data_IF_902248127370
#
_entry.id   IF_902248127370
#
_cell.length_a   1.000
_cell.length_b   1.000
_cell.length_c   1.000
_cell.angle_alpha   90.00
_cell.angle_beta   90.00
_cell.angle_gamma   90.00
#
_symmetry.space_group_name_H-M   'P 1'
#
loop_
_entity.id
_entity.type
_entity.pdbx_description
1 polymer ?
#
# COMPACT_ATOMS: atom_id res chain seq x y z
N UNK A 1 -50.47 -3.39 11.24
CA UNK A 1 -49.57 -4.45 10.29
C UNK A 1 -48.26 -3.55 10.25
N UNK A 2 -47.21 -4.45 10.58
CA UNK A 2 -46.44 -3.69 11.56
C UNK A 2 -45.45 -3.17 10.17
N UNK A 3 -44.71 -2.29 9.82
CA UNK A 3 -43.82 -1.49 8.91
C UNK A 3 -42.45 -2.76 9.58
N UNK A 4 -41.93 -3.49 8.48
CA UNK A 4 -40.85 -4.46 8.86
C UNK A 4 -39.71 -3.62 8.83
N UNK A 5 -38.61 -3.27 9.47
CA UNK A 5 -37.91 -2.89 10.12
C UNK A 5 -36.78 -3.52 9.15
N UNK A 6 -36.79 -2.89 7.93
CA UNK A 6 -36.01 -3.11 6.40
C UNK A 6 -34.31 -2.04 7.10
N UNK A 7 -33.74 -3.14 7.33
CA UNK A 7 -31.99 -2.54 7.61
C UNK A 7 -31.60 -2.40 6.06
N UNK A 8 -31.11 -1.09 6.61
CA UNK A 8 -30.33 -0.21 5.49
C UNK A 8 -28.69 -0.83 5.40
N UNK A 9 -28.05 -1.42 4.76
CA UNK A 9 -27.11 -2.33 4.36
C UNK A 9 -26.10 -0.97 3.54
N UNK A 10 -24.95 -0.28 4.67
CA UNK A 10 -24.11 0.68 3.75
C UNK A 10 -22.54 -0.48 3.71
N UNK A 11 -22.63 -0.34 2.20
CA UNK A 11 -21.69 -0.72 1.77
C UNK A 11 -20.71 -0.49 0.67
N UNK A 12 -19.54 -0.59 0.96
CA UNK A 12 -18.03 0.34 -0.33
C UNK A 12 -17.78 -0.75 -1.01
N UNK A 13 -16.38 -0.79 -1.77
CA UNK A 13 -16.09 -1.60 -2.67
C UNK A 13 -15.10 -2.52 -2.36
N UNK A 14 -14.56 -3.73 -3.09
CA UNK A 14 -13.86 -5.03 -2.63
C UNK A 14 -12.85 -4.98 -1.97
N UNK A 15 -12.06 -3.93 -2.47
CA UNK A 15 -10.59 -3.25 -1.47
C UNK A 15 -11.03 -1.99 -0.76
N UNK A 16 -11.59 -2.42 0.30
CA UNK A 16 -12.20 -1.11 1.17
C UNK A 16 -10.74 -0.11 1.63
N UNK A 17 -10.68 1.04 1.36
CA UNK A 17 -10.05 1.59 1.43
C UNK A 17 -10.95 3.00 3.07
N UNK A 18 -9.66 3.90 3.50
CA UNK A 18 -10.26 4.51 4.57
C UNK A 18 -11.71 4.97 4.47
N UNK A 19 -11.51 6.18 3.30
CA UNK A 19 -12.67 6.65 2.87
C UNK A 19 -13.89 6.39 3.10
N UNK A 20 -14.01 4.88 2.55
CA UNK A 20 -15.21 4.13 2.07
C UNK A 20 -15.93 3.25 3.58
N UNK A 21 -14.77 3.26 4.59
CA UNK A 21 -15.36 2.99 5.87
C UNK A 21 -15.50 3.53 6.32
N UNK A 22 -14.88 4.80 6.44
CA UNK A 22 -15.23 6.06 6.88
C UNK A 22 -16.74 6.55 6.89
N UNK A 23 -17.03 6.95 5.52
CA UNK A 23 -18.41 7.14 5.02
C UNK A 23 -19.38 6.21 5.47
N UNK A 24 -18.87 4.74 5.56
CA UNK A 24 -20.27 4.12 5.40
C UNK A 24 -20.51 3.95 6.53
N UNK A 25 -19.39 4.01 8.07
CA UNK A 25 -19.79 4.05 9.12
C UNK A 25 -20.59 5.80 9.10
N UNK A 26 -20.22 6.89 8.95
CA UNK A 26 -20.80 7.93 9.27
C UNK A 26 -22.20 8.24 8.47
N UNK A 27 -22.20 7.34 7.41
CA UNK A 27 -23.67 7.77 6.81
C UNK A 27 -24.45 6.87 7.69
N UNK A 28 -24.09 5.64 7.99
CA UNK A 28 -24.84 4.59 8.99
C UNK A 28 -25.42 5.50 10.60
N UNK A 29 -24.58 6.22 10.90
CA UNK A 29 -24.65 7.18 12.07
C UNK A 29 -25.44 7.78 12.25
N UNK A 30 -25.75 8.68 10.38
CA UNK A 30 -26.39 9.95 10.44
C UNK A 30 -27.64 9.02 10.21
N UNK A 31 -27.79 8.04 9.60
CA UNK A 31 -29.31 7.16 9.00
C UNK A 31 -29.83 6.89 10.42
N UNK A 32 -29.75 6.26 11.45
CA UNK A 32 -29.93 5.69 12.87
C UNK A 32 -30.17 7.05 13.41
N UNK A 33 -29.38 8.18 13.37
CA UNK A 33 -30.13 9.51 13.87
C UNK A 33 -31.47 10.22 13.47
N UNK A 34 -31.33 9.69 12.00
CA UNK A 34 -32.53 9.93 11.14
C UNK A 34 -34.12 9.00 11.83
N UNK A 35 -33.67 8.23 12.52
CA UNK A 35 -34.64 6.56 13.62
C UNK A 35 -34.33 5.52 12.31
N UNK A 36 -33.70 5.84 11.23
CA UNK A 36 -33.57 4.53 10.75
C UNK A 36 -33.12 3.66 10.80
N UNK A 37 -33.29 2.25 10.34
CA UNK A 37 -32.40 1.25 11.04
C UNK A 37 -31.10 0.86 10.20
N UNK A 38 -29.84 1.19 10.23
CA UNK A 38 -28.81 1.01 9.29
C UNK A 38 -27.49 0.47 9.77
N UNK A 39 -26.71 -0.47 9.06
CA UNK A 39 -25.68 -1.06 9.48
C UNK A 39 -24.90 -0.97 8.31
N UNK A 40 -23.61 -0.22 9.09
CA UNK A 40 -22.00 -0.56 7.95
C UNK A 40 -21.43 -1.94 7.54
N UNK A 41 -20.97 -2.47 6.99
CA UNK A 41 -20.37 -3.64 6.46
C UNK A 41 -19.19 -3.55 5.53
N UNK A 42 -17.95 -4.16 5.55
CA UNK A 42 -16.95 -3.88 4.75
C UNK A 42 -17.17 -5.17 3.45
N UNK A 43 -16.92 -5.33 2.54
CA UNK A 43 -16.72 -6.09 1.51
C UNK A 43 -15.34 -7.16 1.22
N UNK A 44 -14.90 -6.36 2.12
CA UNK A 44 -13.48 -6.83 1.85
C UNK A 44 -12.47 -6.84 3.47
N UNK A 45 -10.82 -7.19 3.46
CA UNK A 45 -9.98 -6.92 4.42
C UNK A 45 -9.85 -5.44 4.57
N UNK A 46 -9.75 -4.91 5.91
CA UNK A 46 -9.74 -3.79 6.03
C UNK A 46 -7.76 -3.43 5.74
N UNK A 47 -7.32 -2.49 5.19
CA UNK A 47 -6.07 -2.24 4.91
C UNK A 47 -5.23 -1.44 6.33
N UNK A 48 -4.41 -1.53 6.52
CA UNK A 48 -3.65 -1.37 8.04
C UNK A 48 -3.78 0.44 8.11
N UNK A 49 -4.08 1.16 7.21
CA UNK A 49 -4.15 2.55 7.21
C UNK A 49 -5.72 2.91 7.91
N UNK A 50 -6.84 1.99 7.62
CA UNK A 50 -8.06 2.36 8.01
C UNK A 50 -8.32 1.42 9.55
N UNK A 51 -7.25 -0.06 10.08
CA UNK A 51 -7.73 -0.62 10.91
C UNK A 51 -7.05 0.64 12.16
N UNK A 52 -5.55 1.34 12.12
CA UNK A 52 -5.18 2.49 11.98
C UNK A 52 -6.39 3.73 12.71
N UNK A 53 -7.15 4.25 11.95
CA UNK A 53 -7.99 5.04 11.96
C UNK A 53 -9.25 4.85 13.16
N UNK A 54 -9.48 3.99 12.81
CA UNK A 54 -10.86 2.83 14.16
C UNK A 54 -10.35 2.94 15.37
N UNK A 55 -8.99 1.93 15.24
CA UNK A 55 -8.46 2.33 16.93
C UNK A 55 -8.06 3.23 17.15
N UNK A 56 -7.50 4.47 16.67
CA UNK A 56 -7.53 6.05 17.20
C UNK A 56 -8.96 5.98 17.72
N UNK A 57 -9.77 6.45 17.10
CA UNK A 57 -11.50 6.67 17.37
C UNK A 57 -12.05 5.91 18.13
N UNK A 58 -11.31 4.52 18.60
CA UNK A 58 -11.96 3.37 19.32
C UNK A 58 -13.37 2.72 19.11
N UNK A 59 -13.15 2.95 17.66
CA UNK A 59 -14.60 2.20 16.75
C UNK A 59 -14.33 0.67 16.46
N UNK A 60 -15.17 0.02 16.61
CA UNK A 60 -15.41 -1.63 15.96
C UNK A 60 -15.17 -2.00 14.32
N UNK A 61 -14.52 -2.67 14.37
CA UNK A 61 -13.84 -2.97 12.48
C UNK A 61 -15.79 -3.03 12.48
N UNK A 62 -16.49 -2.74 10.78
CA UNK A 62 -18.00 -3.15 10.32
C UNK A 62 -17.52 -4.67 10.34
N UNK A 63 -18.56 -5.72 9.92
CA UNK A 63 -18.61 -7.01 9.51
C UNK A 63 -18.43 -6.91 8.65
N UNK A 64 -18.02 -8.27 7.85
CA UNK A 64 -17.49 -8.65 6.61
C UNK A 64 -18.99 -8.99 6.04
N UNK A 65 -19.46 -8.19 5.10
CA UNK A 65 -21.17 -8.85 4.39
C UNK A 65 -20.75 -10.66 3.87
N UNK A 66 -21.42 -11.23 4.34
CA UNK A 66 -21.83 -12.90 4.11
C UNK A 66 -22.71 -12.69 2.83
N UNK A 67 -22.56 -13.68 1.66
CA UNK A 67 -23.27 -13.64 0.51
C UNK A 67 -24.55 -14.08 0.91
N UNK A 68 -24.81 -14.45 2.46
CA UNK A 68 -26.70 -14.44 2.40
C UNK A 68 -27.62 -13.11 3.14
N UNK A 69 -27.48 -12.04 1.82
CA UNK A 69 -28.54 -11.21 1.98
C UNK A 69 -29.46 -11.32 1.40
N UNK A 70 -30.37 -11.37 2.15
CA UNK A 70 -32.14 -11.39 1.34
C UNK A 70 -32.11 -10.35 0.27
N UNK A 71 -32.75 -10.43 -0.69
CA UNK A 71 -33.36 -9.88 -1.46
C UNK A 71 -34.15 -8.69 -1.25
N UNK A 72 -34.21 -8.44 0.28
CA UNK A 72 -35.15 -7.13 0.59
C UNK A 72 -34.56 -6.42 0.91
N UNK A 73 -33.26 -6.90 1.05
CA UNK A 73 -32.21 -5.49 2.11
C UNK A 73 -32.01 -4.18 1.17
N UNK A 74 -31.95 -3.45 2.12
CA UNK A 74 -32.36 -1.89 1.07
C UNK A 74 -30.27 -1.45 1.17
N UNK A 75 -29.86 -1.43 0.45
CA UNK A 75 -28.28 -0.98 0.00
C UNK A 75 -28.12 0.10 -0.46
N UNK A 76 -26.90 1.09 0.48
CA UNK A 76 -26.27 1.67 0.24
C UNK A 76 -25.39 2.04 -0.63
N UNK A 77 -25.02 2.46 -1.22
CA UNK A 77 -23.39 2.40 -2.19
C UNK A 77 -22.86 3.41 -2.02
N UNK A 78 -21.76 3.96 -1.00
CA UNK A 78 -21.41 5.28 -0.61
C UNK A 78 -20.12 5.62 -1.38
N UNK A 79 -19.78 4.57 -2.67
CA UNK A 79 -18.47 4.85 -3.08
C UNK A 79 -18.39 3.68 -4.64
N UNK A 80 -17.97 4.17 -5.51
CA UNK A 80 -18.11 3.48 -7.03
C UNK A 80 -16.72 4.51 -8.06
N UNK A 81 -15.28 3.62 -7.87
CA UNK A 81 -14.34 4.20 -8.40
C UNK A 81 -14.35 4.23 -9.86
N UNK A 82 -13.97 6.12 -10.30
CA UNK A 82 -13.67 5.75 -11.46
C UNK A 82 -12.14 6.04 -11.12
N UNK A 83 -11.55 5.38 -12.37
CA UNK A 83 -9.77 5.00 -12.35
C UNK A 83 -8.84 6.07 -12.15
N UNK A 84 -9.13 7.55 -12.23
CA UNK A 84 -8.18 8.97 -12.02
C UNK A 84 -8.48 9.31 -10.66
N UNK A 85 -7.13 9.01 -9.68
CA UNK A 85 -7.14 9.81 -8.55
C UNK A 85 -5.66 10.54 -9.06
N UNK A 86 -5.91 11.82 -9.10
CA UNK A 86 -4.65 13.09 -9.16
C UNK A 86 -4.68 13.74 -8.04
N UNK A 87 -4.45 14.91 -8.18
CA UNK A 87 -3.93 15.81 -6.77
C UNK A 87 -5.35 16.24 -6.90
N UNK A 88 -6.56 15.66 -5.52
CA UNK A 88 -7.54 16.56 -5.97
C UNK A 88 -8.49 16.99 -4.79
N UNK A 89 -7.28 17.60 -3.64
CA UNK A 89 -7.43 18.65 -2.65
C UNK A 89 -7.71 19.64 -2.87
N UNK A 90 -8.84 20.17 -2.22
CA UNK A 90 -9.19 21.45 -2.47
C UNK A 90 -9.57 21.93 -0.92
N UNK A 91 -10.26 23.28 -1.30
CA UNK A 91 -10.00 24.30 0.18
C UNK A 91 -10.91 23.81 0.99
N UNK A 92 -11.89 23.30 -0.05
CA UNK A 92 -13.10 22.75 1.34
C UNK A 92 -12.59 21.48 1.93
N UNK A 93 -11.73 20.67 1.99
CA UNK A 93 -11.43 19.51 2.35
C UNK A 93 -10.14 20.05 3.58
N UNK A 94 -9.55 21.40 3.03
CA UNK A 94 -9.00 22.10 4.14
C UNK A 94 -9.38 22.78 5.43
N UNK A 95 -10.65 23.08 4.60
CA UNK A 95 -11.46 23.85 5.73
C UNK A 95 -12.46 22.67 6.81
N UNK A 96 -12.47 21.73 6.14
CA UNK A 96 -13.24 19.95 6.46
C UNK A 96 -12.02 19.68 7.59
N UNK A 97 -11.12 19.89 7.29
CA UNK A 97 -9.43 18.87 8.50
C UNK A 97 -9.56 20.05 9.56
N UNK A 98 -9.71 21.34 9.15
CA UNK A 98 -9.71 22.48 10.30
C UNK A 98 -10.60 22.83 11.00
N UNK A 99 -12.11 22.46 10.68
CA UNK A 99 -13.42 22.35 11.33
C UNK A 99 -13.23 21.00 12.34
N UNK A 100 -12.69 19.71 11.58
CA UNK A 100 -12.64 18.56 12.46
C UNK A 100 -11.32 18.60 13.71
N UNK A 101 -10.53 18.77 12.98
CA UNK A 101 -9.38 18.69 14.07
C UNK A 101 -9.56 19.36 15.47
N UNK A 102 -10.51 20.16 16.04
CA UNK A 102 -10.58 20.20 17.29
C UNK A 102 -12.09 19.27 18.31
N UNK A 103 -12.64 18.84 17.24
CA UNK A 103 -13.71 17.54 17.21
C UNK A 103 -13.12 16.33 17.77
N UNK A 104 -12.07 16.02 17.13
CA UNK A 104 -11.75 14.08 17.30
C UNK A 104 -10.93 14.40 18.05
N UNK A 105 -10.86 15.23 19.02
CA UNK A 105 -10.02 15.56 20.97
C UNK A 105 -8.60 14.78 20.09
N UNK A 106 -7.86 15.03 19.20
CA UNK A 106 -6.62 15.25 18.83
C UNK A 106 -5.95 16.42 18.86
N UNK A 107 -4.58 16.31 19.67
CA UNK A 107 -3.97 17.43 20.71
C UNK A 107 -2.97 17.72 19.23
N UNK A 108 -2.37 16.29 18.13
CA UNK A 108 -1.54 16.94 17.54
C UNK A 108 -1.53 16.33 16.01
N UNK A 109 -2.32 17.28 14.97
CA UNK A 109 -2.39 16.71 13.55
C UNK A 109 -1.51 16.13 13.28
N UNK A 110 -0.27 16.64 13.16
CA UNK A 110 1.04 16.32 12.48
C UNK A 110 1.68 15.27 12.69
N UNK A 111 1.75 14.73 14.37
CA UNK A 111 2.13 13.61 14.47
C UNK A 111 0.85 13.03 14.06
N UNK A 112 -0.28 12.80 14.29
CA UNK A 112 -1.44 11.70 13.95
C UNK A 112 -1.43 11.40 12.23
N UNK A 113 -0.93 12.32 11.43
CA UNK A 113 -1.35 12.26 10.30
C UNK A 113 0.68 11.39 10.13
N UNK A 114 1.24 11.72 10.85
CA UNK A 114 2.37 10.95 10.12
C UNK A 114 2.30 8.98 10.44
N UNK A 115 1.73 9.25 12.08
CA UNK A 115 1.71 7.66 12.57
C UNK A 115 0.37 7.01 11.41
N UNK A 116 -0.59 7.59 10.99
CA UNK A 116 -1.41 7.36 9.78
C UNK A 116 -0.46 6.79 8.37
N UNK A 117 0.67 7.82 7.89
CA UNK A 117 1.39 7.46 6.63
C UNK A 117 2.17 6.14 7.35
N UNK A 118 2.89 5.54 8.69
CA UNK A 118 3.33 4.89 8.84
C UNK A 118 2.89 3.59 8.72
N UNK A 119 1.56 3.55 8.99
CA UNK A 119 0.47 2.56 9.45
C UNK A 119 0.04 2.26 7.86
N UNK A 120 -0.36 3.15 7.21
CA UNK A 120 -0.24 3.00 5.35
C UNK A 120 0.55 2.19 5.08
N UNK A 121 2.13 2.23 5.32
CA UNK A 121 3.19 2.29 5.05
C UNK A 121 3.80 0.49 5.21
N UNK A 122 3.02 -0.26 6.47
CA UNK A 122 3.30 -1.08 7.19
C UNK A 122 3.12 -2.21 6.12
N UNK A 123 4.27 -3.12 5.77
CA UNK A 123 4.38 -3.85 5.28
C UNK A 123 4.45 -5.21 5.75
N UNK A 124 4.24 -5.28 7.70
CA UNK A 124 5.01 -6.47 8.29
C UNK A 124 4.14 -7.59 8.06
N UNK A 125 2.73 -7.24 7.74
CA UNK A 125 1.50 -8.49 7.47
C UNK A 125 1.78 -9.10 6.66
N UNK A 126 2.13 -8.67 5.66
CA UNK A 126 2.03 -8.96 4.52
C UNK A 126 3.50 -10.03 3.74
N UNK A 127 3.31 -10.77 3.48
CA UNK A 127 4.68 -12.01 2.72
C UNK A 127 5.77 -11.42 1.92
N UNK A 128 6.65 -11.53 2.20
CA UNK A 128 7.90 -11.38 1.64
C UNK A 128 7.49 -11.57 0.00
N UNK A 129 6.69 -12.28 -0.48
CA UNK A 129 6.41 -12.92 -1.86
C UNK A 129 5.48 -11.94 -2.08
N UNK A 130 4.47 -11.67 -1.33
CA UNK A 130 3.04 -10.76 -1.66
C UNK A 130 4.01 -9.14 -2.11
N UNK A 131 4.53 -8.63 -1.27
CA UNK A 131 5.00 -7.44 -0.93
C UNK A 131 5.46 -6.89 -2.42
N UNK A 132 6.57 -8.12 -2.82
CA UNK A 132 6.93 -7.84 -3.69
C UNK A 132 6.68 -8.22 -5.68
N UNK A 133 5.43 -8.86 -5.30
CA UNK A 133 4.06 -8.80 -6.39
C UNK A 133 3.79 -7.41 -6.50
N UNK A 134 3.65 -7.08 -5.81
CA UNK A 134 2.72 -5.33 -5.44
C UNK A 134 3.49 -4.81 -6.71
N UNK A 135 4.45 -4.31 -7.10
CA UNK A 135 5.47 -3.69 -7.80
C UNK A 135 6.32 -3.91 -9.14
N UNK A 136 6.21 -5.80 -8.87
CA UNK A 136 7.26 -5.92 -10.07
C UNK A 136 6.95 -6.61 -11.40
N UNK A 137 8.19 -5.79 -12.13
CA UNK A 137 7.77 -5.56 -13.36
C UNK A 137 9.17 -6.30 -13.95
N UNK A 138 8.63 -6.73 -15.05
CA UNK A 138 9.74 -7.81 -15.86
C UNK A 138 10.65 -6.23 -17.12
N UNK A 139 11.46 -6.80 -17.60
CA UNK A 139 12.53 -5.76 -18.44
C UNK A 139 13.15 -7.05 -19.06
N UNK A 140 13.60 -6.70 -20.15
CA UNK A 140 14.50 -7.12 -21.11
C UNK A 140 15.69 -6.09 -21.89
N UNK A 141 16.77 -6.60 -20.54
CA UNK A 141 17.87 -5.77 -21.21
C UNK A 141 18.82 -6.86 -21.95
N UNK A 142 18.92 -6.28 -23.60
CA UNK A 142 19.92 -7.24 -24.68
C UNK A 142 19.04 -8.67 -24.79
N UNK A 143 20.15 -10.03 -24.41
CA UNK A 143 19.11 -11.25 -23.98
C UNK A 143 19.05 -11.70 -22.42
N UNK A 144 18.98 -10.56 -21.82
CA UNK A 144 18.55 -10.48 -20.51
C UNK A 144 17.26 -10.61 -19.99
N UNK A 145 17.20 -11.30 -18.90
CA UNK A 145 15.75 -10.98 -18.35
C UNK A 145 16.12 -10.70 -16.80
N UNK A 146 15.32 -9.40 -16.64
CA UNK A 146 15.09 -8.62 -15.40
C UNK A 146 14.39 -8.46 -15.09
N UNK A 147 14.12 -8.89 -13.34
CA UNK A 147 12.63 -8.83 -12.71
C UNK A 147 12.81 -7.15 -11.38
N UNK A 148 12.47 -6.33 -11.99
CA UNK A 148 12.62 -5.23 -11.01
C UNK A 148 11.56 -4.96 -10.04
N UNK A 149 11.69 -4.92 -8.93
CA UNK A 149 10.30 -4.27 -7.92
C UNK A 149 11.14 -3.00 -6.59
N UNK A 150 10.08 -2.74 -6.29
CA UNK A 150 9.80 -1.73 -5.20
C UNK A 150 8.78 -1.88 -4.49
N UNK A 151 9.45 -2.06 -2.84
CA UNK A 151 8.53 -1.59 -1.71
C UNK A 151 8.46 -0.06 -0.93
N UNK A 152 7.61 0.90 -1.71
CA UNK A 152 7.85 1.99 -0.62
C UNK A 152 7.50 1.50 0.88
N UNK A 153 8.11 2.10 1.99
CA UNK A 153 7.98 2.36 3.28
C UNK A 153 7.99 3.19 3.98
N UNK A 154 7.61 3.62 5.18
CA UNK A 154 8.00 4.89 6.22
C UNK A 154 8.93 3.92 7.05
N UNK A 155 9.43 2.22 7.10
CA UNK A 155 9.84 1.54 8.25
C UNK A 155 10.77 0.70 7.36
N UNK A 156 12.04 1.64 7.02
CA UNK A 156 12.94 0.69 6.02
C UNK A 156 14.02 -0.63 7.41
N UNK A 157 14.03 -0.32 8.06
CA UNK A 157 14.22 -1.17 9.40
C UNK A 157 13.36 -2.45 9.68
N UNK A 158 12.50 -2.27 9.63
CA UNK A 158 11.43 -3.40 9.80
C UNK A 158 11.46 -4.32 8.66
N UNK A 159 11.70 -3.88 6.95
CA UNK A 159 11.84 -4.80 6.13
C UNK A 159 13.42 -5.48 5.96
N UNK A 160 14.41 -4.67 5.97
CA UNK A 160 15.43 -5.41 6.00
C UNK A 160 16.10 -5.96 7.04
N UNK A 161 15.10 -6.38 8.39
CA UNK A 161 15.19 -7.25 9.38
C UNK A 161 14.81 -8.70 8.40
N UNK A 162 13.98 -8.37 7.62
CA UNK A 162 13.60 -9.71 6.67
C UNK A 162 14.05 -9.75 4.98
N UNK A 163 15.29 -9.66 5.33
CA UNK A 163 16.11 -9.50 4.26
C UNK A 163 16.60 -10.86 3.72
N UNK A 164 16.78 -11.61 4.97
CA UNK A 164 17.14 -13.43 4.29
C UNK A 164 15.94 -13.92 4.02
N UNK A 165 14.56 -13.90 4.52
CA UNK A 165 13.13 -13.79 3.80
C UNK A 165 13.06 -13.48 1.90
N UNK A 166 13.79 -12.13 2.06
CA UNK A 166 13.40 -11.99 0.74
C UNK A 166 14.66 -12.41 -0.11
N UNK A 167 15.25 -12.65 0.21
CA UNK A 167 16.97 -12.84 -0.53
C UNK A 167 16.58 -14.60 -1.22
N UNK A 168 15.38 -15.04 0.14
CA UNK A 168 15.35 -16.92 -0.12
C UNK A 168 14.00 -16.39 -0.83
N UNK A 169 12.87 -16.45 -1.20
CA UNK A 169 11.82 -15.77 -2.35
C UNK A 169 12.55 -15.43 -3.76
N UNK A 170 13.16 -14.30 -3.50
CA UNK A 170 14.13 -13.92 -4.73
C UNK A 170 14.86 -15.10 -5.67
N UNK A 171 15.59 -16.05 -4.74
CA UNK A 171 16.58 -17.19 -5.17
C UNK A 171 15.22 -18.22 -5.93
N UNK A 172 14.39 -18.02 -4.90
CA UNK A 172 13.09 -19.25 -5.17
C UNK A 172 12.47 -19.13 -6.48
N UNK A 173 11.89 -17.51 -6.78
CA UNK A 173 11.59 -16.69 -8.29
C UNK A 173 12.34 -17.03 -9.00
N UNK A 174 13.37 -16.92 -9.19
CA UNK A 174 14.81 -17.26 -9.79
C UNK A 174 14.45 -18.48 -11.02
N UNK A 175 14.76 -19.90 -9.44
CA UNK A 175 14.46 -21.28 -10.18
C UNK A 175 13.00 -21.64 -10.80
N UNK A 176 12.04 -21.11 -10.02
CA UNK A 176 10.78 -21.33 -10.24
C UNK A 176 10.32 -20.84 -11.97
N UNK A 177 10.77 -19.66 -12.30
CA UNK A 177 10.31 -19.03 -13.78
C UNK A 177 11.67 -18.76 -14.71
N UNK A 178 12.76 -19.61 -14.29
CA UNK A 178 14.00 -19.34 -15.24
C UNK A 178 13.97 -17.76 -15.70
N UNK A 179 14.35 -16.84 -14.50
CA UNK A 179 14.84 -15.76 -14.66
C UNK A 179 16.10 -15.39 -14.20
N UNK A 180 16.90 -14.97 -15.32
CA UNK A 180 18.32 -14.63 -15.38
C UNK A 180 18.59 -13.81 -13.81
N UNK A 181 17.94 -12.66 -13.56
CA UNK A 181 18.40 -11.31 -12.97
C UNK A 181 17.29 -10.89 -12.23
N UNK A 182 17.36 -10.57 -11.06
CA UNK A 182 16.16 -10.02 -9.97
C UNK A 182 16.45 -9.30 -8.94
N UNK A 183 16.20 -7.87 -9.11
CA UNK A 183 16.72 -6.87 -7.83
C UNK A 183 15.27 -6.22 -7.33
N UNK A 184 15.19 -5.96 -5.89
CA UNK A 184 14.28 -5.45 -4.92
C UNK A 184 14.50 -4.32 -3.81
N UNK A 185 13.62 -3.05 -4.61
CA UNK A 185 14.04 -1.94 -3.88
C UNK A 185 13.31 -1.45 -2.65
N UNK A 186 13.87 -1.72 -1.21
CA UNK A 186 13.05 -1.34 -0.02
C UNK A 186 13.26 0.29 -0.12
N UNK A 187 12.48 1.05 -0.45
CA UNK A 187 12.21 2.79 -0.35
C UNK A 187 11.65 3.55 0.51
N UNK A 188 12.48 4.06 1.30
CA UNK A 188 12.20 4.91 2.68
C UNK A 188 11.32 6.35 2.26
N UNK A 189 10.39 6.23 1.94
CA UNK A 189 9.66 7.66 1.35
C UNK A 189 9.89 8.43 2.27
N UNK A 190 9.92 8.69 3.58
CA UNK A 190 10.58 9.70 4.96
C UNK A 190 11.53 10.16 4.72
N UNK A 191 12.54 9.38 5.02
CA UNK A 191 13.88 9.54 4.60
C UNK A 191 14.71 9.88 2.92
N UNK A 192 13.86 9.79 2.15
CA UNK A 192 14.09 9.87 0.58
C UNK A 192 15.58 8.37 0.77
N UNK A 193 15.42 7.57 0.95
CA UNK A 193 16.70 6.42 0.48
C UNK A 193 16.18 5.24 -0.08
N UNK A 194 16.95 4.32 -0.86
CA UNK A 194 16.81 3.38 -1.71
C UNK A 194 17.75 2.21 -1.05
N UNK A 195 17.31 1.25 -0.32
CA UNK A 195 18.34 0.09 0.03
C UNK A 195 18.16 -0.69 -1.09
N UNK A 196 18.74 -1.39 -1.87
CA UNK A 196 18.21 -2.32 -3.14
C UNK A 196 18.89 -4.05 -2.71
N UNK A 197 18.26 -4.96 -2.44
CA UNK A 197 18.41 -6.37 -2.30
C UNK A 197 19.05 -7.13 -3.24
N UNK A 198 20.07 -7.71 -3.24
CA UNK A 198 21.11 -8.30 -4.29
C UNK A 198 20.90 -9.23 -3.92
N UNK A 199 20.35 -10.67 -4.72
CA UNK A 199 20.34 -12.45 -4.38
C UNK A 199 21.55 -13.13 -4.81
N UNK A 200 22.54 -12.16 -5.82
CA UNK A 200 23.11 -13.12 -6.61
C UNK A 200 24.41 -12.09 -7.04
N UNK A 201 25.23 -12.70 -7.60
CA UNK A 201 26.56 -12.62 -7.77
C UNK A 201 26.69 -11.44 -9.79
N UNK A 202 26.03 -12.21 -10.20
CA UNK A 202 25.76 -11.59 -11.35
C UNK A 202 24.46 -10.16 -11.60
N UNK A 203 23.72 -10.05 -10.86
CA UNK A 203 23.26 -8.98 -10.36
C UNK A 203 23.97 -8.32 -9.42
N UNK A 204 24.63 -8.38 -9.03
CA UNK A 204 26.11 -7.98 -8.01
C UNK A 204 26.88 -7.11 -8.88
N UNK A 205 27.55 -7.78 -10.00
CA UNK A 205 28.59 -7.19 -10.87
C UNK A 205 27.76 -6.20 -11.58
N UNK A 206 26.18 -6.27 -12.28
CA UNK A 206 25.75 -5.46 -12.94
C UNK A 206 25.68 -4.31 -12.35
N UNK A 207 25.11 -4.27 -11.00
CA UNK A 207 24.58 -3.00 -9.98
C UNK A 207 25.97 -1.93 -9.78
N UNK A 208 27.14 -3.07 -9.19
CA UNK A 208 28.36 -2.35 -8.88
C UNK A 208 28.92 -1.44 -10.23
N UNK A 209 28.96 -1.85 -11.45
CA UNK A 209 28.97 -1.38 -12.37
C UNK A 209 28.36 -0.27 -13.00
N UNK A 210 26.99 0.30 -13.49
CA UNK A 210 25.90 0.21 -13.85
C UNK A 210 25.61 1.68 -12.80
N UNK A 211 25.64 1.24 -11.25
CA UNK A 211 25.37 2.02 -10.07
C UNK A 211 26.30 3.28 -9.40
N UNK A 212 27.68 2.37 -9.72
CA UNK A 212 28.96 2.98 -8.90
C UNK A 212 28.96 3.23 -7.76
N UNK A 213 28.31 1.75 -6.92
CA UNK A 213 28.21 2.03 -5.54
C UNK A 213 28.49 0.05 -5.67
N UNK A 214 29.33 0.62 -3.87
CA UNK A 214 29.30 -0.73 -3.38
C UNK A 214 28.30 -1.38 -2.83
N UNK A 215 28.25 -3.11 -3.38
CA UNK A 215 27.50 -4.26 -2.39
C UNK A 215 28.33 -4.65 -1.20
N UNK A 216 26.84 -4.43 -0.19
CA UNK A 216 27.88 -4.95 0.98
C UNK A 216 26.51 -5.87 1.49
N UNK A 217 26.88 -6.95 2.00
CA UNK A 217 25.94 -8.21 2.64
C UNK A 217 24.60 -8.16 1.95
N UNK A 218 24.85 -8.18 0.23
CA UNK A 218 23.67 -8.36 -0.51
C UNK A 218 22.97 -6.86 -0.31
N UNK A 219 22.79 -5.91 -0.01
CA UNK A 219 22.71 -4.10 -0.35
C UNK A 219 23.66 -3.81 -1.00
N UNK A 220 22.84 -2.75 -1.76
CA UNK A 220 23.30 -1.77 -2.28
C UNK A 220 22.77 -0.53 -1.78
N UNK A 221 23.38 0.38 -1.68
CA UNK A 221 22.69 1.96 -1.57
C UNK A 221 22.50 2.57 -2.59
N UNK A 222 21.58 2.65 -3.03
CA UNK A 222 21.64 3.91 -4.96
C UNK A 222 21.02 5.11 -4.70
N UNK A 223 20.74 5.59 -3.12
CA UNK A 223 20.56 7.21 -2.66
C UNK A 223 19.27 7.69 -3.37
N UNK A 224 19.08 8.83 -3.49
CA UNK A 224 18.02 9.41 -2.89
C UNK A 224 17.14 9.85 -4.82
N UNK A 225 17.88 10.07 -5.29
CA UNK A 225 17.60 10.04 -7.02
C UNK A 225 17.17 9.12 -7.73
N UNK A 226 16.74 7.84 -7.10
CA UNK A 226 16.94 6.28 -7.80
C UNK A 226 15.67 5.24 -6.92
N UNK A 227 14.75 5.93 -6.29
CA UNK A 227 14.16 5.73 -5.74
C UNK A 227 12.89 5.01 -6.02
N UNK A 228 12.43 4.88 -7.55
CA UNK A 228 11.45 4.46 -8.30
C UNK A 228 12.26 3.36 -9.34
N UNK A 229 11.06 2.44 -9.51
CA UNK A 229 11.45 1.34 -10.68
C UNK A 229 11.75 2.15 -12.04
N UNK A 230 11.11 3.25 -12.53
CA UNK A 230 11.63 3.86 -13.42
C UNK A 230 13.44 4.25 -13.61
N UNK A 231 13.58 4.62 -12.72
CA UNK A 231 14.84 5.53 -12.62
C UNK A 231 16.03 4.79 -12.72
N UNK A 232 15.64 3.24 -11.63
CA UNK A 232 16.74 2.15 -11.94
C UNK A 232 16.55 1.52 -13.13
N UNK A 233 15.39 1.70 -13.73
CA UNK A 233 15.50 0.91 -15.07
C UNK A 233 16.27 2.07 -16.14
N UNK A 234 16.31 3.10 -16.06
CA UNK A 234 16.83 4.36 -17.08
C UNK A 234 18.20 4.03 -16.88
N UNK A 235 19.00 3.84 -15.70
CA UNK A 235 20.54 3.65 -15.19
C UNK A 235 20.70 1.97 -16.26
N UNK A 236 20.18 0.84 -15.81
CA UNK A 236 20.48 -0.05 -16.00
C UNK A 236 20.32 -0.07 -18.06
N UNK A 237 19.44 0.55 -18.63
CA UNK A 237 19.40 0.84 -19.83
C UNK A 237 20.43 1.35 -20.28
N UNK A 238 20.94 2.69 -19.79
CA UNK A 238 22.19 2.98 -20.37
C UNK A 238 23.37 2.40 -19.95
N UNK A 239 23.52 1.47 -18.97
CA UNK A 239 24.40 0.58 -19.05
C UNK A 239 24.73 -0.38 -19.93
N UNK A 240 23.58 -1.28 -20.10
CA UNK A 240 23.55 -2.47 -20.96
C UNK A 240 23.66 -1.77 -22.85
N UNK A 241 23.13 -0.42 -22.99
CA UNK A 241 23.30 -0.05 -24.09
C UNK A 241 25.06 0.65 -24.77
N UNK A 242 25.59 0.87 -23.26
CA UNK A 242 27.21 0.93 -23.72
C UNK A 242 27.79 -0.13 -23.67
N UNK A 243 27.77 -1.17 -23.56
CA UNK A 243 28.00 -2.37 -23.73
C UNK A 243 27.87 -3.36 -24.56
N UNK A 244 27.05 -2.72 -25.38
CA UNK A 244 26.32 -4.06 -26.10
C UNK A 244 27.00 -3.19 -27.83
#
# INVERSE_FOLDING_TARGET
>A
MSDENKEIVDIGHRNPDTDIITVALIYTEFLRRMNINAKAYRLGNLNNETKFVLKTVDMEEPEMLSDNMSESTQVALVDHNENQQSSTTTDDDRKTVEYLHPLSENDNLEFYVNKLFEAKSDLTEFSTKKIRLLDYKTFHFNDEHWRIGTGETCNMDTMLERKDEFLKEMNEEKKRNNIANILFSIVDIVKQKNLTLIPGEDEEQVVRAAFKVDVNDCIADLGTNKSRTREIISVLEAYFNSNS
#
